data_IF_059760259671
#
_entry.id   IF_059760259671
#
_cell.length_a   1.000
_cell.length_b   1.000
_cell.length_c   1.000
_cell.angle_alpha   90.00
_cell.angle_beta   90.00
_cell.angle_gamma   90.00
#
_symmetry.space_group_name_H-M   'P 1'
#
loop_
_entity.id
_entity.type
_entity.pdbx_description
1 polymer ?
#
# COMPACT_ATOMS: atom_id res chain seq x y z
N UNK A 1 -28.98 -0.32 -4.18
CA UNK A 1 -27.77 0.35 -4.53
C UNK A 1 -27.02 -0.56 -5.64
N UNK A 2 -26.63 -0.26 -6.34
CA UNK A 2 -25.70 -0.25 -7.89
C UNK A 2 -25.11 0.77 -8.07
N UNK A 3 -24.05 1.25 -6.83
CA UNK A 3 -22.74 1.86 -7.22
C UNK A 3 -22.05 1.33 -7.84
N UNK A 4 -21.46 1.68 -9.34
CA UNK A 4 -20.47 1.31 -9.85
C UNK A 4 -19.14 2.07 -9.72
N UNK A 5 -17.95 1.23 -9.52
CA UNK A 5 -16.73 1.40 -8.58
C UNK A 5 -15.87 1.16 -9.51
N UNK A 6 -14.87 1.89 -9.68
CA UNK A 6 -13.77 1.45 -10.52
C UNK A 6 -12.72 1.61 -10.05
N UNK A 7 -11.72 0.78 -10.65
CA UNK A 7 -10.35 0.77 -9.59
C UNK A 7 -9.27 1.56 -10.76
N UNK A 8 -8.62 2.14 -10.31
CA UNK A 8 -7.82 3.20 -11.30
C UNK A 8 -6.20 2.76 -10.53
N UNK A 9 -5.29 2.70 -11.16
CA UNK A 9 -3.90 3.16 -10.83
C UNK A 9 -3.35 4.58 -10.67
N UNK A 10 -3.03 5.16 -9.74
CA UNK A 10 -2.65 6.95 -9.98
C UNK A 10 -1.68 6.84 -11.21
N UNK A 11 -2.11 8.04 -11.54
CA UNK A 11 -1.07 8.76 -12.85
C UNK A 11 -0.84 9.84 -12.94
N UNK A 12 0.01 10.87 -13.48
CA UNK A 12 0.35 11.84 -13.36
C UNK A 12 -0.78 12.95 -13.57
N UNK A 13 -1.48 11.98 -14.94
CA UNK A 13 -2.35 13.27 -15.34
C UNK A 13 -3.86 12.60 -14.74
N UNK A 14 -3.65 11.98 -13.17
CA UNK A 14 -4.98 12.33 -12.80
C UNK A 14 -5.31 13.24 -11.76
N UNK A 15 -6.39 13.86 -12.38
CA UNK A 15 -6.89 15.00 -11.46
C UNK A 15 -6.87 15.07 -9.68
N UNK A 16 -6.34 14.45 -8.84
CA UNK A 16 -6.27 14.42 -8.04
C UNK A 16 -6.88 15.40 -6.65
N UNK A 17 -6.75 16.73 -7.08
CA UNK A 17 -7.04 18.05 -6.39
C UNK A 17 -8.53 18.19 -6.66
N UNK A 18 -9.30 17.64 -7.37
CA UNK A 18 -10.47 17.87 -7.76
C UNK A 18 -11.14 16.99 -7.27
N UNK A 19 -11.09 15.31 -6.93
CA UNK A 19 -11.61 14.34 -6.10
C UNK A 19 -11.66 14.51 -4.50
N UNK A 20 -12.98 14.50 -4.25
CA UNK A 20 -13.13 14.46 -2.97
C UNK A 20 -12.73 12.80 -1.90
N UNK A 21 -12.27 13.29 -0.94
CA UNK A 21 -11.84 11.88 -0.46
C UNK A 21 -11.71 12.94 1.07
N UNK A 22 -12.35 11.96 1.88
CA UNK A 22 -12.11 11.93 3.26
C UNK A 22 -12.47 10.68 4.24
N UNK A 23 -11.41 10.25 4.54
CA UNK A 23 -11.50 8.99 5.57
C UNK A 23 -11.51 9.26 6.86
N UNK A 24 -11.84 10.12 7.58
CA UNK A 24 -11.66 10.76 9.07
C UNK A 24 -10.16 10.49 10.10
N UNK A 25 -8.94 10.40 9.02
CA UNK A 25 -8.09 10.22 9.65
C UNK A 25 -6.99 11.25 8.35
N UNK A 26 -6.63 12.20 9.14
CA UNK A 26 -6.00 13.57 8.58
C UNK A 26 -4.61 13.55 8.08
N UNK A 27 -3.60 12.03 8.28
CA UNK A 27 -2.42 11.57 8.18
C UNK A 27 -2.77 11.01 6.78
N UNK A 28 -4.18 9.98 6.48
CA UNK A 28 -4.07 9.27 5.13
C UNK A 28 -4.44 10.72 4.04
N UNK A 29 -5.81 11.28 4.80
CA UNK A 29 -6.21 12.54 4.18
C UNK A 29 -4.87 13.21 3.43
N UNK A 30 -3.91 13.73 4.34
CA UNK A 30 -2.96 14.66 3.71
C UNK A 30 -1.77 13.28 2.65
N UNK A 31 -1.41 12.48 3.03
CA UNK A 31 -0.72 11.26 2.33
C UNK A 31 -1.47 11.74 0.88
N UNK A 32 -2.79 11.17 0.87
CA UNK A 32 -3.47 10.65 -0.50
C UNK A 32 -3.24 12.33 -1.31
N UNK A 33 -3.54 13.09 -1.12
CA UNK A 33 -3.28 14.60 -1.53
C UNK A 33 -2.16 15.21 -1.90
N UNK A 34 -1.11 14.45 -1.11
CA UNK A 34 0.67 15.56 -1.21
C UNK A 34 1.03 14.25 -1.46
N UNK A 35 1.40 13.48 -0.98
CA UNK A 35 2.57 12.06 -1.15
C UNK A 35 2.00 11.21 -2.22
N UNK A 36 1.18 10.90 -2.33
CA UNK A 36 0.75 9.35 -2.97
C UNK A 36 1.06 9.55 -4.44
N UNK A 37 0.64 10.92 -5.19
CA UNK A 37 1.82 10.87 -6.39
C UNK A 37 3.60 11.04 -6.42
N UNK A 38 3.82 12.16 -5.21
CA UNK A 38 5.65 11.89 -5.21
C UNK A 38 5.94 10.29 -4.56
N UNK A 39 5.32 9.57 -4.07
CA UNK A 39 5.62 7.80 -3.62
C UNK A 39 5.96 7.21 -4.96
N UNK A 40 4.88 7.29 -5.51
CA UNK A 40 4.99 6.67 -7.07
C UNK A 40 6.13 7.28 -7.83
N UNK A 41 6.77 8.92 -8.18
CA UNK A 41 7.62 9.31 -9.13
C UNK A 41 8.66 8.55 -7.95
N UNK A 42 8.98 8.58 -7.43
CA UNK A 42 10.28 7.92 -6.83
C UNK A 42 10.46 6.49 -6.30
N UNK A 43 9.32 5.80 -6.54
CA UNK A 43 9.30 4.22 -7.16
C UNK A 43 9.42 3.79 -5.66
N UNK A 44 8.83 4.62 -4.21
CA UNK A 44 8.96 3.92 -2.98
C UNK A 44 7.56 3.22 -3.02
N UNK A 45 6.28 3.19 -3.60
CA UNK A 45 4.86 2.48 -3.84
C UNK A 45 4.38 3.11 -5.04
N UNK A 46 3.36 2.00 -5.40
CA UNK A 46 2.56 2.43 -6.50
C UNK A 46 0.73 2.14 -5.78
N UNK A 47 0.12 3.71 -5.73
CA UNK A 47 -0.89 3.88 -5.23
C UNK A 47 -1.91 3.39 -6.51
N UNK A 48 -2.70 2.83 -5.77
CA UNK A 48 -4.31 1.97 -6.41
C UNK A 48 -5.54 2.89 -5.92
N UNK A 49 -6.44 3.99 -6.91
CA UNK A 49 -7.79 4.39 -6.36
C UNK A 49 -9.00 3.83 -6.67
N UNK A 50 -10.08 3.72 -5.51
CA UNK A 50 -11.56 3.23 -5.90
C UNK A 50 -12.33 4.76 -5.79
N UNK A 51 -12.66 4.82 -6.83
CA UNK A 51 -13.74 5.86 -7.03
C UNK A 51 -14.71 5.46 -7.49
N UNK A 52 -16.11 6.47 -6.91
CA UNK A 52 -17.42 5.92 -7.79
C UNK A 52 -17.68 6.55 -9.01
N UNK A 53 -18.06 5.76 -9.71
CA UNK A 53 -18.53 6.39 -11.12
C UNK A 53 -19.54 7.60 -11.26
N UNK A 54 -20.32 7.28 -10.47
CA UNK A 54 -21.20 8.40 -10.07
C UNK A 54 -21.32 9.91 -9.16
N UNK A 55 -20.10 9.82 -9.01
CA UNK A 55 -20.18 11.02 -7.57
C UNK A 55 -18.86 11.63 -7.65
N UNK A 56 -17.99 11.14 -8.97
CA UNK A 56 -16.82 11.19 -8.81
C UNK A 56 -15.78 11.09 -7.46
N UNK A 57 -16.08 11.06 -6.77
CA UNK A 57 -15.62 10.67 -5.25
C UNK A 57 -14.78 9.74 -4.82
N UNK A 58 -13.52 9.76 -4.37
CA UNK A 58 -12.69 8.33 -3.66
C UNK A 58 -13.18 8.07 -2.89
N UNK A 59 -13.52 6.40 -2.84
CA UNK A 59 -14.09 5.35 -1.59
C UNK A 59 -12.64 5.02 -0.59
N UNK A 60 -11.66 5.29 -1.48
CA UNK A 60 -10.54 4.93 -0.81
C UNK A 60 -9.46 4.67 -1.56
N UNK A 61 -8.31 4.23 -1.23
CA UNK A 61 -7.20 4.17 -1.86
C UNK A 61 -5.89 2.71 -0.98
N UNK A 62 -4.67 2.19 -1.87
CA UNK A 62 -4.47 1.64 -0.87
C UNK A 62 -2.85 1.50 -2.16
N UNK A 63 -1.95 1.28 -1.17
CA UNK A 63 -0.34 1.88 -2.01
C UNK A 63 0.08 0.47 -1.93
N UNK A 64 1.09 -0.14 -3.12
CA UNK A 64 1.83 -1.56 -2.89
C UNK A 64 3.24 -1.13 -2.98
N UNK A 65 3.97 -1.57 -1.73
CA UNK A 65 5.35 -1.20 -1.83
C UNK A 65 6.17 -2.42 -1.81
N UNK A 66 7.42 -2.24 -3.04
CA UNK A 66 8.06 -3.30 -2.95
C UNK A 66 9.04 -3.06 -1.54
N UNK A 67 8.77 -3.98 -0.75
CA UNK A 67 8.99 -4.10 0.46
C UNK A 67 9.97 -5.67 0.64
N UNK A 68 11.47 -5.64 1.29
CA UNK A 68 12.22 -6.95 1.44
C UNK A 68 12.50 -7.13 2.77
N UNK A 69 11.61 -8.01 3.51
CA UNK A 69 11.91 -8.35 4.86
C UNK A 69 13.05 -9.34 4.90
N UNK A 70 14.52 -9.43 5.65
CA UNK A 70 15.15 -10.42 5.44
C UNK A 70 15.51 -10.99 6.93
N UNK A 71 16.37 -11.94 6.86
CA UNK A 71 16.42 -12.81 8.29
C UNK A 71 17.20 -11.76 9.53
N UNK A 72 18.10 -10.70 8.84
CA UNK A 72 18.94 -9.99 9.47
C UNK A 72 18.05 -8.65 10.55
N UNK A 73 16.75 -8.20 9.55
CA UNK A 73 16.09 -7.29 10.45
C UNK A 73 15.28 -7.98 11.69
N UNK A 74 15.44 -9.26 11.65
CA UNK A 74 14.69 -10.33 12.86
C UNK A 74 15.42 -10.84 13.61
N UNK A 75 17.14 -10.79 13.89
CA UNK A 75 18.41 -11.21 14.36
C UNK A 75 17.44 -11.74 15.94
N UNK A 76 17.67 -10.38 16.51
CA UNK A 76 16.88 -10.86 17.89
C UNK A 76 15.51 -11.67 18.27
N UNK A 77 14.75 -11.37 17.59
CA UNK A 77 13.24 -12.09 17.52
C UNK A 77 12.88 -13.67 16.81
N UNK A 78 14.20 -13.73 15.90
CA UNK A 78 14.41 -14.63 14.94
C UNK A 78 13.93 -16.05 15.57
N UNK A 79 14.63 -15.89 16.91
CA UNK A 79 13.94 -17.76 17.76
C UNK A 79 12.87 -17.25 18.24
N UNK A 80 11.93 -16.61 18.52
CA UNK A 80 10.53 -16.43 18.86
C UNK A 80 9.47 -16.39 17.90
N UNK A 81 10.01 -16.41 16.54
CA UNK A 81 9.09 -16.19 15.55
C UNK A 81 9.05 -17.41 14.84
N UNK A 82 10.82 -18.25 14.57
CA UNK A 82 10.77 -19.32 14.02
C UNK A 82 9.90 -20.15 14.83
N UNK A 83 10.18 -20.29 16.39
CA UNK A 83 8.96 -21.38 17.24
C UNK A 83 7.97 -21.48 16.66
N UNK A 84 6.92 -20.26 16.18
CA UNK A 84 5.56 -20.54 15.95
C UNK A 84 5.49 -21.13 14.15
N UNK A 85 6.62 -20.58 13.68
CA UNK A 85 6.69 -21.57 12.08
C UNK A 85 6.96 -22.85 12.21
N UNK A 86 5.82 -23.88 11.87
CA UNK A 86 6.38 -25.23 11.16
C UNK A 86 7.92 -25.69 11.22
N UNK A 87 8.69 -26.61 11.44
CA UNK A 87 9.93 -26.63 10.95
C UNK A 87 9.92 -26.55 9.61
N UNK A 88 9.49 -27.32 8.99
CA UNK A 88 9.18 -27.61 7.69
C UNK A 88 9.26 -26.40 6.87
N UNK A 89 8.98 -25.15 6.86
CA UNK A 89 8.61 -23.80 6.19
C UNK A 89 10.13 -22.97 7.30
N UNK A 90 10.93 -23.55 7.72
CA UNK A 90 12.09 -22.43 8.26
C UNK A 90 12.89 -22.11 7.06
N UNK A 91 13.55 -21.72 6.80
CA UNK A 91 14.52 -20.62 6.10
C UNK A 91 15.77 -21.81 6.44
N UNK A 92 15.92 -22.18 4.83
CA UNK A 92 17.27 -23.22 5.29
C UNK A 92 18.09 -21.97 4.69
N UNK A 93 19.70 -21.84 5.54
CA UNK A 93 20.66 -21.37 5.23
C UNK A 93 20.84 -22.24 4.34
N UNK A 94 21.36 -21.99 3.10
CA UNK A 94 21.93 -22.47 1.77
C UNK A 94 23.24 -22.23 2.06
N UNK A 95 24.27 -23.01 2.56
CA UNK A 95 25.54 -22.52 2.40
C UNK A 95 25.43 -22.90 0.82
N UNK A 96 26.46 -21.87 0.15
CA UNK A 96 26.73 -21.63 -0.96
C UNK A 96 28.31 -21.85 -0.98
#
# INVERSE_FOLDING_TARGET
MSGQFRLIRLSNSYPLKDKIFDCDDKDLNEFFYQDSLLYQNELLAVTYIVEDEDNDAVLGYFCVLNDKLTSEDFKEVRNKIQRKIPYRKHYKLIHV
#
